data_IF_861093313600
#
_entry.id   IF_861093313600
#
_cell.length_a   1.000
_cell.length_b   1.000
_cell.length_c   1.000
_cell.angle_alpha   90.00
_cell.angle_beta   90.00
_cell.angle_gamma   90.00
#
_symmetry.space_group_name_H-M   'P 1'
#
loop_
_entity.id
_entity.type
_entity.pdbx_description
1 polymer ?
#
# COMPACT_ATOMS: atom_id res chain seq x y z
N UNK A 1 20.58 -15.76 10.39
CA UNK A 1 19.54 -16.06 9.76
C UNK A 1 18.61 -15.25 10.12
N UNK A 2 17.20 -14.05 9.46
CA UNK A 2 16.73 -13.49 10.16
C UNK A 2 15.61 -13.58 9.28
N UNK A 3 14.09 -13.04 10.29
CA UNK A 3 12.74 -13.32 9.69
C UNK A 3 12.52 -12.30 9.98
N UNK A 4 11.63 -11.24 9.01
CA UNK A 4 11.51 -10.02 9.18
C UNK A 4 9.99 -10.14 8.06
N UNK A 5 8.73 -9.39 9.12
CA UNK A 5 7.69 -9.85 9.02
C UNK A 5 6.73 -9.04 9.43
N UNK A 6 5.09 -8.30 8.87
CA UNK A 6 4.60 -7.56 9.27
C UNK A 6 3.93 -6.67 8.51
N UNK A 7 2.96 -5.97 8.73
CA UNK A 7 2.41 -4.65 8.09
C UNK A 7 3.07 -3.65 7.64
N UNK A 8 3.87 -3.06 8.37
CA UNK A 8 4.54 -1.89 8.07
C UNK A 8 5.73 -2.01 7.01
N UNK A 9 5.79 -2.13 6.30
CA UNK A 9 6.89 -2.01 4.85
C UNK A 9 7.58 -0.85 5.14
N UNK A 10 7.83 0.40 5.77
CA UNK A 10 8.48 1.59 6.00
C UNK A 10 9.61 0.60 6.61
N UNK A 11 9.19 -0.13 8.07
CA UNK A 11 10.17 -0.74 8.99
C UNK A 11 10.80 -1.86 8.20
N UNK A 12 10.36 -2.57 7.41
CA UNK A 12 10.68 -3.77 6.26
C UNK A 12 12.25 -3.50 5.70
N UNK A 13 11.83 -2.25 5.40
CA UNK A 13 12.83 -1.78 4.30
C UNK A 13 13.70 -1.02 5.08
N UNK A 14 13.73 -0.68 6.35
CA UNK A 14 14.42 0.01 6.68
C UNK A 14 15.90 -1.17 7.41
N UNK A 15 15.03 -2.34 7.63
CA UNK A 15 15.97 -3.40 8.49
C UNK A 15 16.46 -4.08 7.77
N UNK A 16 15.85 -4.12 6.14
CA UNK A 16 16.40 -4.81 5.25
C UNK A 16 17.66 -3.96 4.48
N UNK A 17 17.98 -2.72 4.50
CA UNK A 17 18.84 -1.53 4.08
C UNK A 17 19.86 -1.91 5.20
N UNK A 18 19.34 -1.56 6.26
CA UNK A 18 20.40 -1.86 7.62
C UNK A 18 21.06 -3.33 6.89
N UNK A 19 21.03 -4.20 6.84
CA UNK A 19 21.55 -5.42 6.28
C UNK A 19 22.07 -5.52 5.50
N UNK A 20 21.66 -5.01 4.47
CA UNK A 20 22.70 -5.08 2.74
C UNK A 20 23.72 -3.97 3.24
N UNK A 21 23.63 -2.98 3.90
CA UNK A 21 24.83 -2.01 4.12
C UNK A 21 26.37 -2.99 4.91
N UNK A 22 25.86 -4.05 5.13
CA UNK A 22 26.90 -4.58 5.70
C UNK A 22 27.62 -5.76 4.87
N UNK A 23 27.04 -5.97 3.73
CA UNK A 23 27.45 -6.64 2.58
C UNK A 23 27.61 -5.63 1.00
N UNK A 24 29.05 -6.31 0.72
CA UNK A 24 28.91 -5.65 -0.78
C UNK A 24 27.70 -6.21 -1.88
N UNK A 25 27.31 -5.40 -2.61
CA UNK A 25 26.07 -5.45 -3.39
C UNK A 25 26.25 -6.63 -4.29
N UNK A 26 27.32 -7.03 -5.42
CA UNK A 26 28.30 -8.37 -5.59
C UNK A 26 27.60 -9.80 -4.84
N UNK A 27 27.78 -9.60 -3.68
CA UNK A 27 27.16 -10.53 -2.89
C UNK A 27 25.83 -10.64 -2.49
N UNK A 28 25.15 -9.57 -2.88
CA UNK A 28 23.59 -10.26 -2.34
C UNK A 28 22.97 -10.54 -3.54
N UNK A 29 21.89 -11.84 -3.25
CA UNK A 29 20.92 -12.79 -4.19
C UNK A 29 19.68 -12.10 -3.45
N UNK A 30 18.50 -12.19 -4.17
CA UNK A 30 17.45 -11.25 -3.53
C UNK A 30 16.73 -12.21 -4.62
N UNK A 31 15.53 -13.03 -3.38
CA UNK A 31 14.74 -14.28 -4.66
C UNK A 31 13.50 -13.85 -4.46
N UNK A 32 12.79 -12.92 -5.52
CA UNK A 32 11.13 -12.14 -5.03
C UNK A 32 10.00 -13.62 -5.22
N UNK A 33 9.15 -12.89 -4.96
CA UNK A 33 7.41 -13.61 -4.56
C UNK A 33 7.71 -14.89 -5.21
N UNK A 34 7.49 -15.31 -6.47
CA UNK A 34 7.24 -16.10 -7.80
C UNK A 34 8.61 -16.70 -8.07
N UNK A 35 9.82 -17.13 -7.11
CA UNK A 35 10.78 -17.71 -7.58
C UNK A 35 10.54 -19.14 -7.03
N UNK A 36 11.46 -19.92 -7.71
CA UNK A 36 10.89 -21.22 -7.54
C UNK A 36 11.93 -21.82 -6.15
N UNK A 37 11.25 -22.76 -5.22
CA UNK A 37 12.38 -23.52 -4.19
C UNK A 37 12.81 -23.71 -4.40
N UNK A 38 13.01 -24.27 -5.32
CA UNK A 38 14.18 -25.54 -5.76
C UNK A 38 15.58 -24.47 -6.38
N UNK A 39 14.94 -23.71 -6.93
CA UNK A 39 16.41 -22.60 -6.97
C UNK A 39 17.08 -22.10 -6.10
N UNK A 40 15.93 -21.05 -5.26
CA UNK A 40 16.15 -20.73 -3.53
C UNK A 40 17.19 -22.47 -3.10
N UNK A 41 16.39 -23.73 -2.63
CA UNK A 41 17.53 -24.68 -1.96
C UNK A 41 18.93 -24.70 -2.77
N UNK A 42 18.89 -24.49 -3.66
CA UNK A 42 20.36 -24.90 -5.02
C UNK A 42 21.33 -23.84 -4.39
N UNK A 43 20.68 -22.41 -4.53
CA UNK A 43 21.57 -21.28 -4.17
C UNK A 43 21.99 -21.11 -2.94
N UNK A 44 20.94 -21.50 -1.81
CA UNK A 44 21.25 -22.03 -0.11
C UNK A 44 22.64 -22.90 -0.66
N UNK A 45 22.36 -23.90 -0.69
CA UNK A 45 23.29 -24.95 -1.00
C UNK A 45 24.36 -24.81 -1.42
N UNK A 46 24.54 -23.98 -2.61
CA UNK A 46 26.33 -23.27 -3.39
C UNK A 46 27.05 -23.09 -2.58
N UNK A 47 28.16 -23.56 -2.46
CA UNK A 47 28.99 -23.07 -1.10
C UNK A 47 30.10 -22.09 -2.43
N UNK A 48 30.39 -21.01 -2.04
CA UNK A 48 30.87 -20.11 -2.92
C UNK A 48 32.44 -20.45 -2.61
N UNK A 49 33.20 -21.13 -3.49
CA UNK A 49 34.67 -21.18 -3.47
C UNK A 49 35.70 -20.34 -3.56
N UNK A 50 34.83 -18.92 -3.20
CA UNK A 50 35.77 -17.89 -2.77
C UNK A 50 35.31 -17.06 -1.31
N UNK A 51 35.64 -17.53 -0.12
CA UNK A 51 35.16 -16.82 1.09
C UNK A 51 34.23 -16.01 1.27
N UNK A 52 33.63 -14.99 0.22
CA UNK A 52 32.50 -14.10 0.83
C UNK A 52 31.35 -14.77 1.08
N UNK A 53 31.03 -14.25 2.66
CA UNK A 53 29.80 -14.44 3.14
C UNK A 53 28.47 -13.87 1.79
N UNK A 54 27.70 -14.66 1.01
CA UNK A 54 26.55 -13.80 0.30
C UNK A 54 25.26 -13.35 1.94
N UNK A 55 24.57 -12.40 1.07
CA UNK A 55 23.15 -12.56 1.74
C UNK A 55 22.47 -12.71 0.76
N UNK A 56 21.33 -13.76 0.96
CA UNK A 56 20.50 -14.25 0.84
C UNK A 56 18.64 -13.40 0.94
N UNK A 57 18.30 -12.84 -0.01
CA UNK A 57 17.08 -12.35 1.06
C UNK A 57 15.64 -13.13 0.11
N UNK A 58 15.09 -13.22 0.42
CA UNK A 58 13.37 -14.21 0.18
C UNK A 58 12.58 -13.28 0.41
N UNK A 59 12.32 -12.30 -0.51
CA UNK A 59 11.26 -11.69 -0.41
C UNK A 59 9.58 -11.52 -0.55
N UNK A 60 8.78 -11.93 0.41
CA UNK A 60 7.43 -12.30 -0.04
C UNK A 60 7.02 -14.03 -0.61
N UNK A 61 7.96 -15.27 -0.23
CA UNK A 61 7.97 -16.13 -0.64
C UNK A 61 6.45 -16.49 -0.99
N UNK A 62 5.77 -16.90 -1.86
CA UNK A 62 3.82 -17.48 -1.35
C UNK A 62 3.62 -18.22 -0.82
N UNK A 63 4.95 -18.78 -0.42
CA UNK A 63 4.87 -20.52 0.84
C UNK A 63 4.56 -19.69 1.73
N UNK A 64 5.33 -18.47 2.33
CA UNK A 64 4.82 -18.28 3.83
C UNK A 64 3.82 -17.77 4.06
N UNK A 65 2.67 -17.77 3.12
CA UNK A 65 1.42 -17.00 3.51
C UNK A 65 0.23 -18.39 3.20
N UNK A 66 0.68 -19.62 2.65
CA UNK A 66 0.15 -20.51 2.22
C UNK A 66 -0.61 -21.16 3.42
N UNK A 67 -1.77 -21.19 4.14
CA UNK A 67 -2.33 -22.21 5.11
C UNK A 67 -2.70 -23.15 4.72
N UNK A 68 -2.84 -23.80 3.58
CA UNK A 68 -2.77 -25.36 3.28
C UNK A 68 -1.44 -25.74 2.25
N UNK A 69 -1.08 -26.76 2.73
CA UNK A 69 0.23 -27.58 1.61
C UNK A 69 -0.48 -28.51 1.07
N UNK A 70 0.24 -28.89 -0.27
CA UNK A 70 0.32 -29.38 -1.07
C UNK A 70 1.13 -30.89 -0.49
N UNK A 71 1.20 -31.90 -0.50
CA UNK A 71 2.06 -32.93 -0.23
C UNK A 71 3.50 -33.12 -1.10
N UNK A 72 3.22 -32.11 -2.30
CA UNK A 72 4.39 -31.54 -3.16
C UNK A 72 5.15 -30.87 -2.45
N UNK A 73 4.38 -29.56 -2.09
CA UNK A 73 5.12 -28.39 -1.62
C UNK A 73 5.66 -28.85 0.07
N UNK A 74 4.94 -29.57 1.02
CA UNK A 74 5.61 -30.66 2.48
C UNK A 74 6.77 -31.24 1.42
N UNK A 75 7.27 -31.33 1.30
CA UNK A 75 8.30 -32.41 0.87
C UNK A 75 9.04 -31.32 0.12
N UNK A 76 8.74 -29.97 -0.45
CA UNK A 76 10.05 -29.12 -0.77
C UNK A 76 10.46 -28.18 0.28
N UNK A 77 8.98 -27.87 1.45
CA UNK A 77 9.70 -26.98 2.75
C UNK A 77 10.41 -27.68 3.82
N UNK A 78 10.29 -29.34 3.20
CA UNK A 78 11.18 -30.38 4.43
C UNK A 78 12.71 -30.17 3.95
N UNK A 79 13.34 -30.04 2.66
CA UNK A 79 14.34 -30.10 1.92
C UNK A 79 14.90 -28.74 2.52
N UNK A 80 13.86 -27.75 1.96
CA UNK A 80 14.59 -26.07 2.28
C UNK A 80 14.88 -26.25 3.49
N UNK A 81 14.07 -26.47 4.95
CA UNK A 81 14.23 -26.76 6.83
C UNK A 81 15.75 -27.56 6.71
N UNK A 82 16.00 -28.24 6.19
CA UNK A 82 17.10 -29.37 6.21
C UNK A 82 18.28 -28.26 5.74
N UNK A 83 17.99 -27.84 4.40
CA UNK A 83 19.35 -26.95 4.18
C UNK A 83 19.59 -25.67 4.83
N UNK A 84 18.19 -24.96 5.20
CA UNK A 84 18.41 -23.70 6.02
C UNK A 84 19.04 -24.44 7.34
N UNK A 85 18.93 -25.85 7.90
CA UNK A 85 19.44 -26.33 9.42
C UNK A 85 20.77 -26.11 9.30
N UNK A 86 21.68 -26.92 8.40
CA UNK A 86 22.74 -26.99 8.02
C UNK A 86 23.62 -25.68 7.30
N UNK A 87 23.15 -24.47 7.18
CA UNK A 87 23.78 -23.59 6.83
C UNK A 87 24.36 -22.28 7.40
N UNK A 88 25.63 -22.25 7.32
CA UNK A 88 26.58 -21.70 8.56
C UNK A 88 27.00 -20.71 7.88
N UNK A 89 27.25 -20.48 6.76
CA UNK A 89 28.09 -18.96 6.04
C UNK A 89 27.55 -18.23 5.62
N UNK A 90 26.66 -18.11 5.36
CA UNK A 90 25.55 -17.28 4.24
C UNK A 90 24.49 -16.64 5.36
N UNK A 91 24.46 -15.38 5.06
CA UNK A 91 22.87 -14.76 6.35
C UNK A 91 21.83 -14.95 5.13
N UNK A 92 20.72 -15.66 5.96
CA UNK A 92 19.56 -15.63 5.09
C UNK A 92 18.52 -14.70 5.46
N UNK A 93 17.65 -14.10 5.15
CA UNK A 93 17.01 -13.20 6.04
C UNK A 93 15.59 -13.22 4.76
N UNK A 94 14.42 -13.83 5.75
CA UNK A 94 13.32 -14.17 5.35
C UNK A 94 12.54 -12.78 5.31
N UNK A 95 11.30 -12.34 4.28
CA UNK A 95 10.78 -11.27 4.25
C UNK A 95 9.45 -11.62 4.06
N UNK A 96 8.11 -11.40 4.85
CA UNK A 96 7.01 -11.96 4.62
C UNK A 96 6.04 -10.33 5.20
N UNK A 97 5.51 -9.35 4.60
CA UNK A 97 4.48 -8.61 4.39
C UNK A 97 3.68 -8.82 4.42
N UNK A 98 3.07 -9.31 5.97
CA UNK A 98 1.92 -9.53 6.04
C UNK A 98 1.09 -9.00 7.48
N UNK A 99 -0.46 -8.75 6.92
CA UNK A 99 -0.76 -8.33 8.35
C UNK A 99 -1.10 -9.91 9.52
N UNK A 100 -1.34 -10.76 9.15
CA UNK A 100 -0.71 -12.24 10.03
C UNK A 100 0.23 -13.20 9.35
N UNK A 101 0.76 -14.16 10.32
CA UNK A 101 1.20 -15.30 9.90
C UNK A 101 0.59 -16.23 9.94
N UNK A 102 0.81 -16.97 8.68
CA UNK A 102 -0.10 -17.83 8.25
C UNK A 102 0.68 -18.98 9.21
N UNK A 103 0.40 -20.57 9.51
CA UNK A 103 0.30 -21.47 10.36
C UNK A 103 0.90 -22.59 9.51
N UNK A 104 1.81 -22.62 9.18
CA UNK A 104 3.14 -23.87 8.03
C UNK A 104 4.19 -24.46 9.15
N UNK A 105 4.75 -25.45 8.19
CA UNK A 105 5.72 -25.93 8.89
C UNK A 105 7.18 -24.89 8.75
N UNK A 106 6.88 -23.90 7.70
CA UNK A 106 8.36 -22.84 7.32
C UNK A 106 8.14 -22.22 8.02
N UNK A 107 7.10 -21.54 8.26
CA UNK A 107 6.36 -19.84 9.45
C UNK A 107 7.11 -20.41 10.67
N UNK A 108 6.59 -21.56 11.45
CA UNK A 108 7.11 -22.53 12.74
C UNK A 108 8.74 -22.73 12.90
N UNK A 109 9.27 -23.37 11.87
CA UNK A 109 10.64 -23.46 11.72
C UNK A 109 11.50 -21.96 11.76
N UNK A 110 11.17 -20.94 10.98
CA UNK A 110 11.95 -19.72 11.34
C UNK A 110 11.47 -18.83 12.61
N UNK A 111 10.05 -18.68 12.76
CA UNK A 111 9.93 -18.81 14.59
C UNK A 111 10.94 -18.98 15.69
N UNK A 112 10.82 -20.39 15.23
CA UNK A 112 11.74 -20.88 16.32
C UNK A 112 13.45 -20.86 15.99
N UNK A 113 13.90 -20.64 15.18
CA UNK A 113 15.01 -21.20 14.68
C UNK A 113 16.05 -19.68 13.94
N UNK A 114 15.37 -18.28 13.65
CA UNK A 114 15.85 -17.60 13.20
C UNK A 114 15.75 -16.07 14.54
N UNK A 115 16.56 -15.03 14.08
CA UNK A 115 15.95 -13.61 14.44
C UNK A 115 14.71 -13.32 14.33
N UNK A 116 13.92 -13.31 14.84
CA UNK A 116 12.50 -12.43 14.55
C UNK A 116 12.28 -10.83 14.69
N UNK A 117 11.68 -10.45 13.92
CA UNK A 117 11.95 -8.69 13.42
C UNK A 117 10.35 -8.41 12.96
N UNK A 118 9.51 -8.35 13.96
CA UNK A 118 8.05 -7.89 14.12
C UNK A 118 7.62 -6.13 13.67
N UNK A 119 7.72 -6.23 12.28
CA UNK A 119 7.19 -4.75 11.57
C UNK A 119 5.44 -4.03 11.83
N UNK A 120 5.21 -4.02 13.30
CA UNK A 120 4.03 -3.12 13.32
C UNK A 120 3.82 -1.71 12.92
N UNK A 121 2.51 -2.21 12.43
CA UNK A 121 1.86 -0.43 12.06
C UNK A 121 1.91 0.06 13.20
N UNK A 122 2.41 1.31 13.38
CA UNK A 122 2.48 2.22 14.10
C UNK A 122 1.30 3.08 14.71
N UNK A 123 0.64 3.25 15.45
CA UNK A 123 -0.52 4.01 16.05
C UNK A 123 -0.29 5.00 15.57
N UNK A 124 -1.35 6.08 15.72
CA UNK A 124 -1.00 7.62 15.13
C UNK A 124 -0.24 8.51 16.48
N UNK A 125 -1.19 7.68 17.17
CA UNK A 125 -0.22 8.40 19.38
C UNK A 125 0.98 8.24 18.99
N UNK A 126 1.72 7.03 18.81
CA UNK A 126 3.26 6.56 18.85
C UNK A 126 4.05 7.09 18.19
N UNK A 127 3.56 7.55 16.54
CA UNK A 127 4.02 8.10 15.52
C UNK A 127 4.35 9.75 15.53
N UNK A 128 3.28 10.20 16.38
CA UNK A 128 3.55 11.73 16.84
C UNK A 128 4.94 11.64 17.94
N UNK A 129 4.84 10.54 19.18
CA UNK A 129 5.53 10.70 20.27
C UNK A 129 7.06 10.70 19.61
N UNK A 130 7.45 9.53 18.43
CA UNK A 130 8.77 9.49 17.55
C UNK A 130 9.12 10.66 16.92
N UNK A 131 7.85 10.92 15.89
CA UNK A 131 8.56 12.20 15.29
C UNK A 131 8.98 13.69 16.53
N UNK A 132 8.26 13.53 17.50
CA UNK A 132 8.51 14.60 18.40
C UNK A 132 10.10 14.45 18.85
N UNK A 133 10.28 13.16 19.28
CA UNK A 133 11.69 12.96 19.49
C UNK A 133 13.17 13.20 18.23
N UNK A 134 12.59 12.49 17.50
CA UNK A 134 13.51 12.77 16.01
C UNK A 134 13.76 14.31 15.51
N UNK A 135 12.55 15.28 16.44
CA UNK A 135 12.61 16.93 15.70
C UNK A 135 13.90 17.28 16.71
N UNK A 136 13.46 16.75 17.90
CA UNK A 136 14.57 17.46 19.54
C UNK A 136 15.65 16.91 19.19
N UNK A 137 15.83 15.54 18.50
CA UNK A 137 17.51 14.98 17.90
C UNK A 137 17.76 16.15 16.29
N UNK A 138 17.57 16.33 15.79
CA UNK A 138 17.52 17.52 14.73
C UNK A 138 17.71 18.77 15.48
N UNK A 139 17.54 19.13 16.65
CA UNK A 139 17.56 20.51 17.08
C UNK A 139 16.26 21.33 15.98
N UNK A 140 15.72 20.78 15.52
CA UNK A 140 14.46 22.13 15.03
C UNK A 140 13.12 22.46 15.37
N UNK A 141 12.65 23.84 14.89
CA UNK A 141 11.73 23.44 15.79
C UNK A 141 10.44 22.71 15.14
N UNK A 142 9.45 22.21 15.49
CA UNK A 142 8.45 21.93 14.70
C UNK A 142 7.29 21.34 16.21
N UNK A 143 6.76 22.34 16.19
CA UNK A 143 5.65 21.95 17.70
C UNK A 143 4.78 20.57 17.53
N UNK A 144 4.54 20.30 18.48
CA UNK A 144 3.75 19.06 18.65
C UNK A 144 2.13 19.02 17.99
N UNK A 145 1.46 19.91 18.12
CA UNK A 145 0.44 20.57 17.42
C UNK A 145 0.45 20.38 15.50
N UNK A 146 1.91 21.41 15.44
CA UNK A 146 1.95 20.72 13.88
C UNK A 146 2.21 19.89 13.35
N UNK A 147 3.06 18.88 14.16
CA UNK A 147 3.29 17.49 13.53
C UNK A 147 2.17 17.34 13.77
N UNK A 148 0.93 16.54 14.63
CA UNK A 148 -0.08 16.60 14.61
C UNK A 148 -1.28 16.86 13.16
N UNK A 149 -0.88 18.33 12.65
CA UNK A 149 -1.62 18.62 11.60
C UNK A 149 -1.38 17.81 10.28
N UNK A 150 -0.08 18.01 10.36
CA UNK A 150 1.08 17.57 9.31
C UNK A 150 0.73 15.89 9.05
N UNK A 151 0.60 15.16 10.54
CA UNK A 151 0.20 13.58 10.12
C UNK A 151 -1.06 13.48 9.54
N UNK A 152 -2.12 14.58 10.12
CA UNK A 152 -3.89 14.41 9.66
C UNK A 152 -3.95 14.79 8.23
N UNK A 153 -2.71 14.98 7.18
CA UNK A 153 -2.86 15.51 6.12
C UNK A 153 -2.28 14.76 5.01
N UNK A 154 -1.20 14.15 5.45
CA UNK A 154 -0.22 13.26 4.72
C UNK A 154 -1.09 11.88 4.57
N UNK A 155 -0.78 11.17 4.04
CA UNK A 155 -1.48 9.55 3.24
C UNK A 155 -1.36 8.80 4.54
N UNK A 156 -1.86 7.98 5.05
CA UNK A 156 -1.64 6.78 5.88
C UNK A 156 -0.84 5.78 4.97
N UNK A 157 0.43 6.28 5.09
CA UNK A 157 1.71 5.38 4.27
C UNK A 157 3.34 6.35 5.18
N UNK A 158 3.77 5.29 5.98
CA UNK A 158 4.63 5.64 7.28
C UNK A 158 6.03 5.97 6.29
N UNK A 159 6.01 5.35 4.82
CA UNK A 159 7.30 5.65 4.36
C UNK A 159 7.19 7.02 2.99
N UNK A 160 5.71 7.48 3.07
CA UNK A 160 5.70 8.96 2.78
C UNK A 160 5.55 10.20 3.60
N UNK A 161 5.35 9.50 4.47
CA UNK A 161 5.27 10.82 6.25
C UNK A 161 6.69 10.74 6.38
N UNK A 162 7.35 9.53 6.52
CA UNK A 162 9.02 9.94 6.81
C UNK A 162 9.72 10.60 5.48
N UNK A 163 9.57 10.38 4.57
CA UNK A 163 10.27 11.31 3.51
C UNK A 163 10.08 12.58 3.42
N UNK A 164 8.39 13.33 4.02
CA UNK A 164 8.43 14.45 4.04
C UNK A 164 8.45 14.95 4.97
N UNK A 165 8.44 14.16 6.40
CA UNK A 165 9.41 14.46 7.53
C UNK A 165 11.07 15.14 7.40
N UNK A 166 11.29 14.02 6.76
CA UNK A 166 13.04 14.09 6.61
C UNK A 166 13.22 15.36 5.60
N UNK A 167 12.64 15.47 4.64
CA UNK A 167 12.29 16.69 3.90
C UNK A 167 12.31 18.32 4.52
N UNK A 168 11.26 17.98 5.69
CA UNK A 168 11.53 19.57 6.01
C UNK A 168 12.42 19.82 7.09
N UNK A 169 12.58 18.57 8.19
CA UNK A 169 13.69 19.05 9.01
C UNK A 169 14.95 19.02 8.42
N UNK A 170 15.51 18.60 7.09
CA UNK A 170 16.63 19.32 6.15
C UNK A 170 16.70 20.25 5.69
N UNK A 171 15.34 21.04 5.28
CA UNK A 171 15.36 21.94 4.88
C UNK A 171 14.80 23.15 5.96
N UNK A 172 13.88 23.41 6.86
CA UNK A 172 14.42 24.39 7.34
C UNK A 172 14.22 24.32 9.04
N UNK A 173 14.68 25.28 9.94
CA UNK A 173 14.62 25.29 11.15
C UNK A 173 13.76 25.63 12.12
N UNK A 174 12.67 26.33 11.40
CA UNK A 174 11.27 25.98 12.13
C UNK A 174 10.36 25.66 11.11
N UNK A 175 9.15 25.02 11.36
CA UNK A 175 8.44 23.87 10.65
C UNK A 175 6.69 24.88 11.00
N UNK A 176 6.37 25.90 10.30
CA UNK A 176 5.23 26.29 10.87
C UNK A 176 3.87 25.61 9.74
N UNK A 177 2.88 26.24 10.52
CA UNK A 177 1.42 25.46 9.21
C UNK A 177 1.25 25.99 8.19
N UNK A 178 2.41 27.39 7.34
CA UNK A 178 2.03 27.51 6.18
C UNK A 178 2.92 26.58 5.33
N UNK A 179 4.15 26.01 5.67
CA UNK A 179 5.08 25.77 5.43
C UNK A 179 4.54 24.16 5.20
N UNK A 180 3.77 23.25 5.64
CA UNK A 180 3.32 22.23 6.12
C UNK A 180 1.83 22.76 4.91
N UNK A 181 1.02 23.13 4.59
CA UNK A 181 -0.35 23.60 4.16
C UNK A 181 0.47 23.57 2.24
N UNK A 182 1.61 23.89 2.21
CA UNK A 182 2.23 24.22 0.77
C UNK A 182 2.76 22.62 0.36
N UNK A 183 3.41 21.65 1.29
CA UNK A 183 3.79 20.29 1.14
C UNK A 183 2.48 19.73 0.74
N UNK A 184 1.66 19.96 1.83
CA UNK A 184 0.19 19.17 1.50
C UNK A 184 -0.51 19.20 0.10
N UNK A 185 -0.48 20.69 -0.10
CA UNK A 185 -0.95 21.20 -1.63
C UNK A 185 -0.40 19.80 -2.81
N UNK A 186 0.58 19.86 -2.53
CA UNK A 186 0.79 18.15 -3.40
C UNK A 186 0.48 16.90 -3.42
N UNK A 187 0.15 16.71 -2.51
CA UNK A 187 -0.20 15.45 -1.92
C UNK A 187 -2.17 15.31 -1.74
N UNK A 188 -2.85 16.65 -1.12
CA UNK A 188 -4.28 16.20 -1.63
C UNK A 188 -4.96 16.22 -2.67
N UNK A 189 -3.91 16.85 -3.83
CA UNK A 189 -4.77 16.88 -5.14
C UNK A 189 -4.18 15.53 -6.06
N UNK A 190 -3.51 14.44 -4.84
CA UNK A 190 -3.35 13.34 -5.66
C UNK A 190 -4.15 11.86 -5.20
N UNK A 191 -4.33 11.86 -3.56
CA UNK A 191 -5.31 10.48 -3.03
C UNK A 191 -6.84 10.61 -3.12
N UNK A 192 -7.26 12.26 -2.72
CA UNK A 192 -8.58 12.49 -2.38
C UNK A 192 -9.18 12.27 -4.04
N UNK A 193 -8.21 12.08 -4.90
CA UNK A 193 -9.11 11.95 -6.17
C UNK A 193 -8.24 10.66 -7.63
N UNK A 194 -7.41 9.97 -6.47
CA UNK A 194 -6.77 8.57 -7.03
C UNK A 194 -7.77 7.86 -7.56
N UNK A 195 -8.65 7.48 -6.93
CA UNK A 195 -10.05 6.82 -6.80
C UNK A 195 -10.75 7.43 -7.91
N UNK A 196 -11.10 8.68 -8.10
CA UNK A 196 -11.94 8.93 -9.65
C UNK A 196 -10.73 8.57 -10.56
N UNK A 197 -9.35 9.10 -10.54
CA UNK A 197 -8.54 8.94 -11.88
C UNK A 197 -8.55 7.50 -12.40
N UNK A 198 -8.56 6.41 -11.25
CA UNK A 198 -8.69 4.93 -12.04
C UNK A 198 -9.90 4.52 -12.59
N UNK A 199 -11.21 5.35 -12.07
CA UNK A 199 -11.84 4.93 -12.54
C UNK A 199 -12.11 5.50 -13.79
N UNK A 200 -11.40 6.71 -14.24
CA UNK A 200 -11.34 6.95 -16.21
C UNK A 200 -10.34 6.02 -17.04
N UNK A 201 -9.64 5.35 -16.04
CA UNK A 201 -8.97 4.25 -17.23
C UNK A 201 -9.93 2.91 -17.31
N UNK A 202 -10.86 2.85 -17.08
CA UNK A 202 -11.83 1.54 -17.44
C UNK A 202 -11.27 0.52 -17.58
N UNK A 203 -9.80 0.04 -16.53
CA UNK A 203 -9.52 -0.83 -16.61
C UNK A 203 -9.43 -1.28 -15.03
N UNK A 204 -10.31 -2.41 -15.38
CA UNK A 204 -10.75 -3.17 -13.88
C UNK A 204 -9.61 -3.74 -12.90
N UNK A 205 -8.60 -3.97 -13.48
CA UNK A 205 -7.51 -4.71 -12.69
C UNK A 205 -6.53 -3.04 -12.58
N UNK A 206 -6.61 -2.06 -12.47
CA UNK A 206 -5.77 -0.85 -12.34
C UNK A 206 -6.91 -0.64 -10.91
N UNK A 207 -8.22 -0.49 -11.40
CA UNK A 207 -9.18 0.34 -10.33
C UNK A 207 -9.75 -1.01 -9.16
N UNK A 208 -9.19 -1.92 -9.20
CA UNK A 208 -9.09 -3.09 -8.20
C UNK A 208 -7.89 -2.79 -7.19
N UNK A 209 -7.14 -2.94 -7.84
CA UNK A 209 -5.79 -2.78 -7.17
C UNK A 209 -5.91 -1.36 -6.54
N UNK A 210 -6.17 0.14 -6.90
CA UNK A 210 -6.38 1.46 -6.13
C UNK A 210 -7.73 0.93 -4.96
N UNK A 211 -8.59 0.16 -5.10
CA UNK A 211 -9.14 0.30 -4.62
C UNK A 211 -8.60 -1.07 -2.99
N UNK A 212 -8.11 -1.99 -3.49
CA UNK A 212 -7.31 -2.99 -2.44
C UNK A 212 -6.31 -2.09 -1.34
N UNK A 213 -5.64 -1.08 -2.49
CA UNK A 213 -4.52 0.61 -1.52
C UNK A 213 -5.75 1.00 -0.74
N UNK A 214 -6.62 1.18 -1.04
CA UNK A 214 -7.37 2.53 -0.08
C UNK A 214 -7.87 1.46 1.24
N UNK A 215 -8.14 0.58 1.08
CA UNK A 215 -8.76 -0.66 2.30
C UNK A 215 -7.71 -0.88 2.96
N UNK A 216 -6.20 -0.66 2.47
CA UNK A 216 -4.74 -1.05 3.38
C UNK A 216 -4.61 -0.20 4.13
N UNK A 217 -4.86 1.65 3.65
CA UNK A 217 -4.88 2.53 4.10
C UNK A 217 -5.78 2.73 5.32
N UNK A 218 -6.92 1.60 5.63
CA UNK A 218 -7.88 1.58 6.19
C UNK A 218 -9.13 2.16 6.04
N UNK A 219 -9.47 2.35 4.91
CA UNK A 219 -10.73 3.64 4.67
C UNK A 219 -11.64 1.91 4.48
N UNK A 220 -13.35 2.64 5.33
CA UNK A 220 -14.47 1.33 4.96
C UNK A 220 -14.86 1.51 3.45
N UNK A 221 -15.16 0.30 2.77
CA UNK A 221 -15.52 0.27 1.67
C UNK A 221 -16.95 1.59 1.63
N UNK A 222 -17.61 1.39 2.52
CA UNK A 222 -18.85 2.69 2.04
C UNK A 222 -18.18 4.01 2.28
N UNK A 223 -17.18 4.55 2.58
CA UNK A 223 -16.47 5.36 2.23
C UNK A 223 -16.26 5.66 0.31
N UNK A 224 -15.71 4.57 0.03
CA UNK A 224 -15.94 4.49 -1.55
C UNK A 224 -16.83 3.94 -2.22
N UNK A 225 -18.02 3.35 -1.73
CA UNK A 225 -19.24 3.82 -2.08
C UNK A 225 -19.72 4.88 -2.26
N UNK A 226 -19.57 5.44 -0.83
CA UNK A 226 -20.25 7.19 -1.22
C UNK A 226 -19.35 7.82 -2.12
N UNK A 227 -17.86 7.80 -2.31
CA UNK A 227 -17.31 8.46 -3.18
C UNK A 227 -17.34 8.31 -4.56
N UNK A 228 -17.55 7.15 -5.54
CA UNK A 228 -18.09 6.46 -6.91
C UNK A 228 -19.55 7.26 -6.75
N UNK A 229 -20.47 6.95 -5.94
CA UNK A 229 -22.07 8.04 -5.60
C UNK A 229 -21.58 9.46 -6.41
N UNK A 230 -20.91 10.01 -5.21
CA UNK A 230 -20.62 11.73 -5.89
C UNK A 230 -20.05 11.41 -7.17
N UNK A 231 -19.04 10.82 -7.72
CA UNK A 231 -17.97 10.57 -9.01
C UNK A 231 -19.51 10.72 -10.24
N UNK A 232 -20.50 9.75 -9.86
CA UNK A 232 -20.86 9.34 -10.81
C UNK A 232 -22.68 10.18 -11.12
N UNK A 233 -22.82 10.93 -10.29
CA UNK A 233 -23.31 11.98 -9.84
C UNK A 233 -22.97 13.32 -10.68
N UNK A 234 -21.61 13.61 -10.36
CA UNK A 234 -20.91 15.00 -10.58
C UNK A 234 -20.63 14.60 -12.70
N UNK A 235 -20.58 13.27 -13.01
CA UNK A 235 -20.88 12.47 -14.32
C UNK A 235 -21.92 12.82 -14.57
N UNK A 236 -23.93 12.78 -14.09
CA UNK A 236 -24.55 13.08 -14.40
C UNK A 236 -24.94 14.52 -14.90
N UNK A 237 -24.28 15.32 -13.96
CA UNK A 237 -24.44 16.91 -13.40
C UNK A 237 -23.61 17.62 -15.02
N UNK A 238 -22.62 17.42 -14.68
CA UNK A 238 -21.53 17.73 -16.53
C UNK A 238 -22.28 16.71 -17.21
N UNK A 239 -22.66 16.28 -17.46
CA UNK A 239 -23.67 15.51 -19.14
C UNK A 239 -24.88 16.30 -19.48
N UNK A 240 -25.53 16.70 -18.68
CA UNK A 240 -27.04 17.74 -18.93
C UNK A 240 -25.96 19.22 -18.78
N UNK A 241 -24.87 19.19 -18.07
CA UNK A 241 -24.73 20.53 -18.36
C UNK A 241 -23.74 21.22 -19.76
N UNK A 242 -23.06 20.14 -20.16
CA UNK A 242 -22.56 19.66 -21.45
C UNK A 242 -23.32 19.72 -22.31
N UNK A 243 -24.84 19.49 -22.56
CA UNK A 243 -26.02 19.28 -22.93
C UNK A 243 -26.88 20.80 -23.53
N UNK A 244 -26.15 21.52 -22.68
CA UNK A 244 -26.71 23.10 -22.63
C UNK A 244 -25.68 23.63 -23.14
N UNK A 245 -24.69 23.26 -23.56
CA UNK A 245 -23.90 23.84 -24.61
C UNK A 245 -22.70 24.84 -23.46
N UNK A 246 -22.62 24.41 -22.46
CA UNK A 246 -21.53 25.06 -21.58
C UNK A 246 -20.20 23.73 -21.63
N UNK A 247 -19.21 24.97 -21.50
CA UNK A 247 -17.66 24.35 -21.89
C UNK A 247 -17.39 24.07 -20.14
N UNK A 248 -16.19 23.45 -19.98
CA UNK A 248 -15.50 22.83 -18.88
C UNK A 248 -15.04 23.94 -17.87
N UNK A 249 -14.67 25.12 -18.36
CA UNK A 249 -14.80 26.29 -17.53
C UNK A 249 -15.86 26.71 -16.76
N UNK A 250 -17.03 26.78 -17.82
CA UNK A 250 -18.85 27.07 -17.02
C UNK A 250 -18.94 26.47 -16.67
N UNK A 251 -18.59 25.00 -16.54
CA UNK A 251 -19.16 23.78 -15.55
C UNK A 251 -18.34 23.94 -14.41
N UNK A 252 -17.43 24.20 -14.03
CA UNK A 252 -16.18 24.24 -13.28
C UNK A 252 -16.85 25.04 -12.20
N UNK A 253 -17.13 26.31 -13.22
CA UNK A 253 -17.27 27.86 -12.23
C UNK A 253 -18.97 27.20 -11.46
N UNK A 254 -19.96 26.76 -12.13
CA UNK A 254 -21.02 26.26 -11.40
C UNK A 254 -21.25 25.06 -10.55
N UNK A 255 -20.50 23.88 -10.45
CA UNK A 255 -20.24 23.09 -9.92
C UNK A 255 -19.68 23.45 -8.98
N UNK A 256 -18.81 24.45 -8.89
CA UNK A 256 -17.86 24.76 -7.93
C UNK A 256 -16.57 23.93 -7.49
N UNK A 257 -16.28 23.03 -8.21
CA UNK A 257 -15.56 22.18 -8.55
C UNK A 257 -14.40 22.78 -9.83
N UNK A 258 -12.58 22.26 -9.62
CA UNK A 258 -11.51 22.52 -9.76
C UNK A 258 -11.52 21.59 -11.13
N UNK A 259 -11.05 22.36 -12.25
CA UNK A 259 -10.98 22.41 -13.79
C UNK A 259 -10.43 21.07 -13.92
N UNK A 260 -9.55 20.22 -13.29
CA UNK A 260 -8.46 19.31 -13.52
C UNK A 260 -9.95 18.16 -13.10
N UNK A 261 -10.83 18.19 -11.95
CA UNK A 261 -11.78 17.34 -11.60
C UNK A 261 -12.80 17.62 -12.96
N UNK A 262 -13.17 18.55 -13.03
CA UNK A 262 -14.16 18.68 -14.39
C UNK A 262 -13.16 17.77 -16.12
N UNK A 263 -12.06 17.88 -16.25
CA UNK A 263 -11.39 17.15 -17.19
C UNK A 263 -11.77 15.47 -17.19
N UNK A 264 -11.10 15.10 -15.44
CA UNK A 264 -11.54 13.94 -15.47
C UNK A 264 -13.06 13.29 -15.38
N UNK A 265 -13.82 13.91 -15.16
CA UNK A 265 -15.29 13.47 -15.33
C UNK A 265 -16.18 13.21 -16.91
N UNK A 266 -15.32 14.82 -17.42
CA UNK A 266 -15.46 14.37 -19.11
C UNK A 266 -14.78 13.45 -19.22
N UNK A 267 -13.79 12.87 -19.17
CA UNK A 267 -12.90 11.24 -19.77
C UNK A 267 -13.67 10.14 -19.33
N UNK A 268 -14.43 10.33 -17.88
CA UNK A 268 -15.11 8.94 -17.39
C UNK A 268 -16.39 9.18 -18.61
N UNK A 269 -17.06 10.09 -18.53
CA UNK A 269 -18.08 9.81 -19.55
C UNK A 269 -18.25 9.56 -20.92
N UNK A 270 -16.88 9.95 -21.70
CA UNK A 270 -16.20 9.38 -22.96
C UNK A 270 -16.16 8.25 -23.00
N UNK A 271 -15.73 7.37 -22.14
CA UNK A 271 -15.04 5.40 -22.25
C UNK A 271 -16.02 4.74 -21.57
N UNK A 272 -17.18 5.49 -20.37
CA UNK A 272 -18.04 4.59 -19.99
C UNK A 272 -19.66 4.79 -20.62
N UNK A 273 -20.23 6.06 -21.35
CA UNK A 273 -20.88 5.97 -21.79
C UNK A 273 -22.41 6.76 -20.65
N UNK A 274 -23.20 7.41 -20.97
CA UNK A 274 -24.02 7.89 -20.35
C UNK A 274 -24.98 7.13 -19.66
N UNK A 275 -25.24 6.22 -20.46
CA UNK A 275 -26.17 4.86 -20.38
C UNK A 275 -25.81 3.82 -19.17
N UNK A 276 -24.37 3.52 -19.20
CA UNK A 276 -24.28 2.95 -18.42
C UNK A 276 -23.98 3.43 -17.17
N UNK A 277 -23.28 5.11 -17.39
CA UNK A 277 -23.11 5.66 -15.79
C UNK A 277 -24.24 5.82 -14.90
N UNK A 278 -25.56 5.91 -15.29
CA UNK A 278 -27.02 5.55 -15.24
C UNK A 278 -27.10 4.30 -14.40
N UNK A 279 -26.77 3.60 -15.53
CA UNK A 279 -26.89 1.77 -14.57
C UNK A 279 -25.82 1.34 -13.58
N UNK A 280 -24.81 1.93 -13.58
CA UNK A 280 -24.01 1.66 -12.31
C UNK A 280 -24.12 2.33 -11.17
N UNK A 281 -24.85 3.70 -11.36
CA UNK A 281 -25.29 4.23 -9.94
C UNK A 281 -26.28 4.08 -9.63
N UNK A 282 -27.44 3.71 -10.24
CA UNK A 282 -28.65 2.48 -9.72
C UNK A 282 -27.84 0.74 -9.07
N UNK A 283 -27.18 0.69 -9.71
CA UNK A 283 -26.37 -0.65 -9.12
C UNK A 283 -25.78 -0.27 -7.63
N UNK A 284 -24.63 0.85 -7.64
CA UNK A 284 -24.05 1.26 -6.53
C UNK A 284 -25.32 1.66 -5.42
N UNK A 285 -26.65 2.10 -5.58
CA UNK A 285 -27.36 2.87 -4.77
C UNK A 285 -28.36 1.77 -4.44
N UNK A 286 -28.09 0.63 -4.64
CA UNK A 286 -28.74 -1.09 -4.41
C UNK A 286 -27.87 -1.63 -3.08
N UNK A 287 -26.62 -0.95 -3.63
CA UNK A 287 -25.06 -2.15 -2.66
C UNK A 287 -25.35 -0.73 -1.66
N UNK A 288 -24.97 0.56 -1.87
CA UNK A 288 -25.00 1.21 -0.83
C UNK A 288 -26.17 1.07 0.40
N UNK A 289 -27.54 0.55 0.55
CA UNK A 289 -28.80 0.14 0.89
C UNK A 289 -28.13 -1.24 1.17
N UNK A 290 -28.20 -2.21 0.88
CA UNK A 290 -27.82 -3.69 1.23
C UNK A 290 -26.48 -3.61 2.48
N UNK A 291 -25.45 -3.22 2.15
CA UNK A 291 -23.95 -2.95 3.42
C UNK A 291 -24.35 -2.10 4.60
N UNK A 292 -25.68 -0.95 3.95
CA UNK A 292 -26.24 -0.51 5.38
C UNK A 292 -27.38 -1.62 6.39
N UNK A 293 -27.86 -2.51 5.45
CA UNK A 293 -29.11 -2.97 6.22
C UNK A 293 -28.94 -4.77 6.19
N UNK A 294 -27.94 -5.31 5.95
CA UNK A 294 -28.18 -6.60 5.78
C UNK A 294 -26.91 -7.42 6.78
N UNK A 295 -26.19 -7.04 6.99
CA UNK A 295 -25.20 -7.10 7.91
C UNK A 295 -23.51 -7.87 7.21
N UNK A 296 -23.91 -8.29 5.73
CA UNK A 296 -23.15 -8.84 4.60
C UNK A 296 -22.12 -8.21 4.93
N UNK A 297 -20.56 -8.68 4.28
CA UNK A 297 -19.26 -7.80 4.67
C UNK A 297 -19.15 -6.72 3.22
N UNK A 298 -19.26 -5.94 4.21
CA UNK A 298 -19.00 -4.38 2.83
C UNK A 298 -17.73 -4.44 1.64
N UNK A 299 -16.74 -5.30 2.38
CA UNK A 299 -15.53 -5.61 0.87
C UNK A 299 -16.27 -6.26 -0.05
N UNK A 300 -16.73 -7.74 0.33
CA UNK A 300 -17.08 -8.76 -0.66
C UNK A 300 -18.40 -7.87 -1.41
N UNK A 301 -19.55 -7.40 -1.58
CA UNK A 301 -20.52 -6.41 -2.28
C UNK A 301 -19.33 -5.39 -3.11
N UNK A 302 -18.47 -4.53 -2.81
CA UNK A 302 -18.21 -3.64 -3.17
C UNK A 302 -17.26 -4.39 -4.26
N UNK A 303 -16.53 -5.31 -3.99
CA UNK A 303 -15.65 -6.17 -4.98
C UNK A 303 -16.33 -6.59 -5.89
N UNK A 304 -17.50 -7.29 -5.55
CA UNK A 304 -18.46 -7.67 -6.75
C UNK A 304 -18.76 -6.71 -7.85
N UNK A 305 -18.90 -5.62 -7.05
CA UNK A 305 -19.84 -4.44 -7.98
C UNK A 305 -18.78 -4.40 -8.61
N UNK A 306 -17.45 -4.26 -8.48
CA UNK A 306 -16.35 -3.25 -9.49
C UNK A 306 -15.94 -4.37 -10.45
N UNK A 307 -15.92 -5.85 -10.10
CA UNK A 307 -16.04 -7.20 -11.00
C UNK A 307 -16.88 -6.89 -12.09
N UNK A 308 -18.03 -6.24 -12.26
CA UNK A 308 -19.60 -6.71 -12.70
C UNK A 308 -19.45 -5.02 -13.44
N UNK A 309 -19.35 -3.84 -12.88
CA UNK A 309 -19.30 -2.73 -13.61
C UNK A 309 -17.98 -2.59 -14.63
N UNK A 310 -17.05 -2.59 -14.35
CA UNK A 310 -15.72 -2.08 -14.86
C UNK A 310 -15.28 -3.44 -15.71
#
# INVERSE_FOLDING_TARGET
MKFIYGPEKFFINKNINKIKNEFPDESIVIFESNSDLNEIIESISTKSLFDQKKLIILNNIEILNASKLTKKEESIIKKLIYVLSNEKDNEIVFVNETNKLSSNLLIDFLINNSVNIECKKMEKKDLINQLTILVQEKNVKFSYTNINVFLEKMPNDLQIIMNEFNNLVSNYNEITFEIIEDIISKYAKNEVFSFLASIETYDLKHIYSKYLERVSEGDDPLILIGQLGSIFNDCIAYYYMSKLGMNNVEISKKLKQPDWKVKKISGILRNLSFSKIKKITKELAKIDIQTKTTGVESNELFEMFLIKNF
#
